data_IF_770962097406
#
_entry.id   IF_770962097406
#
_cell.length_a   1.000
_cell.length_b   1.000
_cell.length_c   1.000
_cell.angle_alpha   90.00
_cell.angle_beta   90.00
_cell.angle_gamma   90.00
#
_symmetry.space_group_name_H-M   'P 1'
#
loop_
_entity.id
_entity.type
_entity.pdbx_description
1 polymer ?
#
# COMPACT_ATOMS: atom_id res chain seq x y z
N UNK A 1 -20.06 0.06 -40.28
CA UNK A 1 -19.34 -0.81 -39.25
C UNK A 1 -18.03 -1.03 -38.86
N UNK A 2 -17.59 -0.11 -39.50
CA UNK A 2 -15.92 0.33 -39.27
C UNK A 2 -15.44 1.62 -37.53
N UNK A 3 -16.78 2.02 -37.20
CA UNK A 3 -16.79 2.78 -35.83
C UNK A 3 -16.78 2.08 -34.63
N UNK A 4 -17.45 0.76 -34.73
CA UNK A 4 -17.78 0.52 -33.32
C UNK A 4 -16.28 -0.93 -32.86
N UNK A 5 -15.62 -1.22 -34.22
CA UNK A 5 -14.49 -2.00 -33.48
C UNK A 5 -13.18 -1.34 -33.23
N UNK A 6 -12.90 0.18 -33.02
CA UNK A 6 -11.72 0.19 -32.30
C UNK A 6 -12.09 0.71 -30.99
N UNK A 7 -13.47 1.04 -30.29
CA UNK A 7 -13.56 1.45 -29.23
C UNK A 7 -13.57 0.03 -28.30
N UNK A 8 -14.23 -1.06 -28.80
CA UNK A 8 -14.13 -2.27 -28.03
C UNK A 8 -12.67 -2.51 -28.45
N UNK A 9 -11.52 -2.48 -28.56
CA UNK A 9 -10.63 -3.09 -28.67
C UNK A 9 -9.53 -2.46 -27.40
N UNK A 10 -9.99 -0.63 -27.25
CA UNK A 10 -9.44 -0.35 -25.88
C UNK A 10 -10.41 -0.53 -24.36
N UNK A 11 -11.46 -0.78 -24.78
CA UNK A 11 -11.57 -1.11 -23.28
C UNK A 11 -11.23 -2.57 -22.55
N UNK A 12 -10.63 -3.87 -23.73
CA UNK A 12 -10.61 -4.95 -23.47
C UNK A 12 -9.33 -5.02 -22.43
N UNK A 13 -8.14 -3.96 -22.70
CA UNK A 13 -7.08 -4.43 -21.95
C UNK A 13 -6.94 -3.61 -20.46
N UNK A 14 -8.50 -3.50 -20.27
CA UNK A 14 -8.62 -2.08 -18.67
C UNK A 14 -9.34 -3.64 -18.12
N UNK A 15 -10.16 -4.81 -18.55
CA UNK A 15 -10.65 -5.49 -17.22
C UNK A 15 -9.54 -7.17 -16.76
N UNK A 16 -8.05 -7.43 -18.00
CA UNK A 16 -7.21 -8.57 -17.35
C UNK A 16 -6.72 -8.16 -16.64
N UNK A 17 -5.85 -6.50 -16.58
CA UNK A 17 -4.66 -6.21 -15.29
C UNK A 17 -5.47 -6.60 -13.96
N UNK A 18 -6.75 -6.19 -14.01
CA UNK A 18 -7.42 -6.39 -12.96
C UNK A 18 -7.10 -7.35 -11.91
N UNK A 19 -7.14 -8.31 -12.38
CA UNK A 19 -6.71 -10.02 -11.94
C UNK A 19 -5.25 -10.17 -11.44
N UNK A 20 -4.09 -9.03 -11.47
CA UNK A 20 -2.90 -9.50 -11.37
C UNK A 20 -2.41 -8.45 -10.40
N UNK A 21 -3.26 -7.41 -9.91
CA UNK A 21 -3.01 -6.15 -9.06
C UNK A 21 -2.12 -6.91 -7.37
N UNK A 22 -1.36 -6.79 -7.75
CA UNK A 22 0.06 -6.54 -6.14
C UNK A 22 -0.76 -5.99 -5.33
N UNK A 23 -0.90 -5.86 -4.07
CA UNK A 23 -1.80 -4.50 -3.26
C UNK A 23 -1.17 -3.51 -3.00
N UNK A 24 0.30 -3.90 -3.40
CA UNK A 24 1.06 -2.17 -3.89
C UNK A 24 0.45 -1.09 -5.17
N UNK A 25 -0.08 -2.15 -6.47
CA UNK A 25 -0.82 -1.61 -7.58
C UNK A 25 -2.17 -0.94 -7.29
N UNK A 26 -2.67 -2.00 -6.09
CA UNK A 26 -4.03 -1.05 -6.06
C UNK A 26 -4.41 0.00 -4.80
N UNK A 27 -3.27 0.08 -4.15
CA UNK A 27 -3.18 1.26 -3.43
C UNK A 27 -2.60 2.91 -4.22
N UNK A 28 -1.85 2.08 -5.38
CA UNK A 28 -1.25 3.33 -6.20
C UNK A 28 -2.63 3.73 -7.33
N UNK A 29 -3.45 3.06 -7.28
CA UNK A 29 -5.19 3.10 -8.12
C UNK A 29 -5.62 3.90 -7.01
N UNK A 30 -5.74 3.80 -5.78
CA UNK A 30 -6.80 4.74 -5.19
C UNK A 30 -6.46 6.41 -5.28
N UNK A 31 -5.32 6.53 -5.35
CA UNK A 31 -5.30 7.95 -4.92
C UNK A 31 -4.14 8.83 -6.70
N UNK A 32 -5.04 10.06 -6.52
CA UNK A 32 -4.74 10.57 -7.78
C UNK A 32 -3.45 10.81 -8.34
N UNK A 33 -2.13 10.52 -9.28
CA UNK A 33 -1.22 10.63 -8.90
C UNK A 33 -0.74 12.30 -10.36
N UNK A 34 -0.87 12.78 -9.08
CA UNK A 34 -0.46 14.47 -8.82
C UNK A 34 0.81 14.42 -9.02
N UNK A 35 1.42 15.56 -9.04
CA UNK A 35 2.62 16.21 -8.97
C UNK A 35 2.67 17.24 -7.38
N UNK A 36 3.81 16.30 -6.74
CA UNK A 36 3.87 16.78 -5.38
C UNK A 36 5.00 17.54 -4.75
N UNK A 37 4.72 18.60 -4.18
CA UNK A 37 5.85 19.91 -3.76
C UNK A 37 7.06 18.81 -3.26
N UNK A 38 6.26 17.91 -2.32
CA UNK A 38 6.74 17.12 -1.13
C UNK A 38 6.93 15.47 -1.75
N UNK A 39 8.48 15.23 -1.29
CA UNK A 39 8.42 13.02 -1.29
C UNK A 39 8.58 13.02 -0.21
N UNK A 40 7.46 11.50 0.19
CA UNK A 40 8.22 11.00 1.33
C UNK A 40 9.12 9.59 0.74
N UNK A 41 10.43 9.58 1.47
CA UNK A 41 11.18 8.68 0.79
C UNK A 41 10.89 7.68 1.93
N UNK A 42 11.24 6.06 1.95
CA UNK A 42 11.06 5.06 2.65
C UNK A 42 12.12 4.06 2.45
N UNK A 43 13.11 3.80 3.51
CA UNK A 43 14.30 2.42 2.90
C UNK A 43 13.63 1.68 3.23
N UNK A 44 13.47 0.57 2.47
CA UNK A 44 12.64 -0.61 2.41
C UNK A 44 13.80 -1.94 2.54
N UNK A 45 15.00 -1.50 2.04
CA UNK A 45 16.15 -2.66 2.20
C UNK A 45 16.94 -2.37 2.54
N UNK A 46 17.66 -3.65 3.70
CA UNK A 46 18.56 -3.50 3.89
C UNK A 46 19.85 -2.50 3.69
N UNK A 47 20.95 -1.95 4.21
CA UNK A 47 22.24 -1.26 3.49
C UNK A 47 23.18 -2.06 3.47
N UNK A 48 23.93 -3.37 4.38
CA UNK A 48 24.41 -3.72 4.04
C UNK A 48 24.85 -4.76 2.46
N UNK A 49 26.01 -4.70 2.27
CA UNK A 49 26.35 -5.49 1.01
C UNK A 49 26.43 -4.90 0.09
N UNK A 50 25.53 -2.87 0.08
CA UNK A 50 25.20 -2.23 -1.50
C UNK A 50 26.68 -1.25 -1.60
N UNK A 51 26.90 -0.82 -2.62
CA UNK A 51 27.84 -0.26 -3.34
C UNK A 51 28.16 1.30 -2.46
N UNK A 52 29.43 1.10 -2.27
CA UNK A 52 29.50 2.60 -1.37
C UNK A 52 29.09 3.91 -1.36
N UNK A 53 28.85 4.34 -3.19
CA UNK A 53 28.45 4.97 -3.41
C UNK A 53 26.71 5.02 -3.20
N UNK A 54 25.85 3.98 -2.89
CA UNK A 54 24.49 4.07 -2.52
C UNK A 54 24.69 4.18 -0.85
N UNK A 55 25.56 3.53 -0.18
CA UNK A 55 25.85 4.32 1.19
C UNK A 55 26.16 5.75 1.54
N UNK A 56 26.92 6.27 0.88
CA UNK A 56 27.17 7.47 0.71
C UNK A 56 25.59 9.00 0.84
N UNK A 57 24.78 8.13 -0.53
CA UNK A 57 23.47 8.96 -0.81
C UNK A 57 22.45 8.81 0.34
N UNK A 58 22.12 7.03 0.38
CA UNK A 58 21.22 7.10 1.36
C UNK A 58 21.84 7.88 3.33
N UNK A 59 23.07 8.15 3.96
CA UNK A 59 23.50 9.07 4.77
C UNK A 59 22.89 10.45 4.31
N UNK A 60 23.69 10.81 3.22
CA UNK A 60 23.02 12.26 2.43
C UNK A 60 21.63 12.71 3.05
N UNK A 61 20.73 11.44 2.74
CA UNK A 61 19.11 11.31 2.70
C UNK A 61 18.88 11.20 3.91
N UNK A 62 19.78 11.37 4.95
CA UNK A 62 19.55 10.41 6.61
C UNK A 62 18.55 9.29 6.61
N UNK A 63 19.14 8.48 5.42
CA UNK A 63 18.26 7.15 5.76
C UNK A 63 19.41 6.25 6.46
N UNK A 64 19.44 5.93 7.50
CA UNK A 64 20.13 4.87 8.22
C UNK A 64 19.53 3.99 8.29
N UNK A 65 18.63 3.72 9.04
CA UNK A 65 17.77 2.82 9.64
C UNK A 65 16.68 2.42 8.38
N UNK A 66 16.67 0.56 8.08
CA UNK A 66 15.41 -0.05 7.44
C UNK A 66 13.96 0.86 8.10
N UNK A 67 12.92 1.26 6.99
CA UNK A 67 11.88 1.60 7.50
C UNK A 67 11.64 2.84 8.46
N UNK A 68 12.73 3.71 7.84
CA UNK A 68 12.73 4.50 8.34
C UNK A 68 11.98 5.52 7.02
N UNK A 69 11.09 6.00 7.10
CA UNK A 69 10.61 7.38 6.17
C UNK A 69 11.06 8.59 6.46
N UNK A 70 11.64 9.82 5.82
CA UNK A 70 11.91 11.10 5.76
C UNK A 70 11.47 11.87 4.67
N UNK A 71 11.06 13.15 5.09
CA UNK A 71 10.64 13.85 3.97
C UNK A 71 11.50 14.96 3.40
N UNK A 72 11.78 15.24 1.92
CA UNK A 72 12.32 15.79 1.52
C UNK A 72 11.59 16.81 0.22
N UNK A 73 12.09 17.82 -0.39
CA UNK A 73 11.61 18.42 -1.31
C UNK A 73 11.57 18.10 -2.51
N UNK A 74 10.74 18.44 -3.55
CA UNK A 74 10.90 17.71 -5.14
C UNK A 74 11.83 18.17 -5.97
N UNK A 75 12.85 18.58 -5.69
CA UNK A 75 14.33 18.94 -6.55
C UNK A 75 14.47 18.44 -7.55
N UNK A 76 15.16 18.54 -8.53
CA UNK A 76 15.56 17.62 -9.28
C UNK A 76 17.15 16.98 -9.00
N UNK A 77 17.67 17.55 -8.11
CA UNK A 77 18.82 16.75 -7.20
C UNK A 77 18.57 15.84 -6.18
N UNK A 78 17.59 15.86 -5.78
CA UNK A 78 17.12 15.00 -4.75
C UNK A 78 16.26 13.53 -5.93
N UNK A 79 15.70 14.00 -6.86
CA UNK A 79 15.29 13.32 -7.88
C UNK A 79 16.66 12.27 -8.54
N UNK A 80 17.97 12.91 -8.96
CA UNK A 80 18.61 12.05 -9.22
C UNK A 80 19.27 11.19 -7.95
N UNK A 81 19.63 11.51 -7.17
CA UNK A 81 19.79 10.80 -5.55
C UNK A 81 19.05 9.47 -5.56
N UNK A 82 17.55 10.00 -5.11
CA UNK A 82 16.66 9.05 -5.08
C UNK A 82 16.58 8.16 -6.59
N UNK A 83 16.73 8.01 -7.99
CA UNK A 83 16.54 7.22 -9.45
C UNK A 83 18.22 6.67 -8.97
N UNK A 84 19.00 6.82 -8.72
CA UNK A 84 20.55 6.01 -8.07
C UNK A 84 20.19 4.93 -7.23
N UNK A 85 19.21 5.36 -6.03
CA UNK A 85 18.85 3.97 -5.06
C UNK A 85 17.65 3.87 -5.31
N UNK A 86 17.08 4.19 -6.35
CA UNK A 86 15.92 3.32 -6.55
C UNK A 86 15.28 1.99 -6.18
N UNK A 87 16.66 1.02 -6.06
CA UNK A 87 15.89 -0.56 -5.77
C UNK A 87 15.63 -0.92 -4.45
N UNK A 88 16.57 0.55 -3.60
CA UNK A 88 16.61 0.25 -1.81
C UNK A 88 15.25 1.17 -1.50
N UNK A 89 15.03 1.79 -2.35
CA UNK A 89 13.74 2.67 -1.55
C UNK A 89 12.58 2.75 -1.79
N UNK A 90 11.31 3.01 -1.80
CA UNK A 90 10.05 3.59 -1.91
C UNK A 90 9.47 5.06 -1.65
N UNK A 91 9.20 5.54 -2.79
CA UNK A 91 9.15 6.76 -2.90
C UNK A 91 7.37 7.05 -2.51
N UNK A 92 7.17 7.84 -1.83
CA UNK A 92 5.33 8.15 -1.98
C UNK A 92 5.29 9.70 -2.44
N UNK A 93 4.20 10.69 -3.26
CA UNK A 93 3.61 11.40 -3.21
C UNK A 93 3.06 11.83 -1.48
N UNK A 94 3.17 13.07 -1.43
CA UNK A 94 2.48 13.35 -0.59
C UNK A 94 1.10 13.23 0.37
N UNK A 95 0.32 13.04 -0.89
CA UNK A 95 -1.15 12.56 -1.05
C UNK A 95 -0.98 11.21 -0.59
N UNK A 96 -0.36 10.43 -1.23
CA UNK A 96 -0.23 8.44 -0.96
C UNK A 96 -0.11 8.81 0.60
N UNK A 97 1.41 9.21 0.91
CA UNK A 97 1.65 9.27 1.98
C UNK A 97 0.23 9.68 3.36
N UNK A 98 -0.60 10.54 2.72
CA UNK A 98 -1.54 10.73 3.85
C UNK A 98 -2.41 9.50 3.82
N UNK A 99 -2.96 9.13 2.47
CA UNK A 99 -3.89 8.29 2.26
C UNK A 99 -3.51 6.95 3.01
N UNK A 100 -2.43 6.41 2.91
CA UNK A 100 -1.56 5.11 3.76
C UNK A 100 -1.85 5.25 5.11
N UNK A 101 -1.58 6.80 5.70
CA UNK A 101 -1.73 6.65 7.21
C UNK A 101 -3.06 7.07 7.69
N UNK A 102 -4.11 7.30 6.76
CA UNK A 102 -5.81 7.24 7.12
C UNK A 102 -6.23 5.88 7.13
N UNK A 103 -5.86 4.95 6.40
CA UNK A 103 -5.63 3.65 5.92
C UNK A 103 -5.42 2.66 6.94
N UNK A 104 -4.45 3.15 7.87
CA UNK A 104 -3.63 2.51 8.96
C UNK A 104 -4.47 2.63 10.17
N UNK A 105 -4.91 4.24 10.16
CA UNK A 105 -5.74 4.69 11.36
C UNK A 105 -7.14 3.81 11.39
N UNK A 106 -8.13 3.90 10.17
CA UNK A 106 -8.99 3.48 10.15
C UNK A 106 -9.13 1.59 10.22
N UNK A 107 -7.86 1.20 10.01
CA UNK A 107 -7.79 -0.27 10.27
C UNK A 107 -7.46 -0.24 12.01
N UNK A 108 -6.89 0.74 12.80
CA UNK A 108 -6.35 0.16 13.79
C UNK A 108 -7.57 1.38 14.72
N UNK A 109 -8.41 1.94 14.26
CA UNK A 109 -9.57 2.23 14.52
C UNK A 109 -10.40 0.96 15.16
N UNK A 110 -11.44 1.38 16.75
CA UNK A 110 -11.90 0.24 17.25
C UNK A 110 -12.62 0.38 16.37
N UNK A 111 -13.65 -1.46 16.53
CA UNK A 111 -14.22 -1.93 15.59
C UNK A 111 -15.28 -2.02 16.69
N UNK A 112 -16.60 -1.94 16.31
CA UNK A 112 -17.83 -2.00 17.04
C UNK A 112 -17.88 -3.42 17.56
N UNK A 113 -18.41 -3.24 19.10
CA UNK A 113 -18.30 -5.00 19.71
C UNK A 113 -19.14 -5.75 18.96
N UNK A 114 -18.69 -7.19 18.73
CA UNK A 114 -19.47 -8.03 18.40
C UNK A 114 -20.46 -8.71 19.63
N UNK A 115 -21.54 -8.61 19.13
CA UNK A 115 -22.84 -8.85 19.91
C UNK A 115 -23.22 -10.46 19.75
N UNK A 116 -23.04 -11.25 20.25
CA UNK A 116 -23.54 -12.76 19.93
C UNK A 116 -24.26 -13.16 21.02
N UNK A 117 -25.19 -13.38 20.98
CA UNK A 117 -26.54 -13.85 21.44
C UNK A 117 -26.42 -15.16 21.18
N UNK A 118 -26.16 -16.05 21.89
CA UNK A 118 -26.61 -17.42 21.92
C UNK A 118 -28.15 -17.81 22.23
N UNK A 119 -28.91 -18.57 21.29
CA UNK A 119 -30.03 -19.20 22.42
C UNK A 119 -29.39 -20.19 23.04
N UNK A 120 -30.40 -20.36 24.24
CA UNK A 120 -30.04 -21.72 24.76
C UNK A 120 -30.78 -22.93 24.09
N UNK A 121 -29.65 -23.68 24.14
CA UNK A 121 -30.12 -25.21 23.83
C UNK A 121 -31.88 -25.51 24.32
N UNK A 122 -32.78 -25.94 24.07
CA UNK A 122 -33.94 -26.66 24.45
C UNK A 122 -32.79 -27.76 25.12
N UNK A 123 -33.58 -28.21 26.65
CA UNK A 123 -33.21 -29.39 27.40
C UNK A 123 -33.69 -30.24 26.70
N UNK A 124 -32.86 -31.62 26.26
CA UNK A 124 -33.15 -32.55 25.70
C UNK A 124 -34.00 -33.14 26.99
N UNK A 125 -35.23 -32.90 27.47
CA UNK A 125 -36.21 -33.37 28.84
C UNK A 125 -36.12 -35.37 27.84
N UNK A 126 -35.32 -36.02 28.54
CA UNK A 126 -34.53 -37.32 28.69
C UNK A 126 -35.07 -37.92 29.12
N UNK A 127 -37.09 -37.89 28.99
CA UNK A 127 -38.18 -38.58 30.11
C UNK A 127 -38.87 -39.14 29.12
N UNK A 128 -38.62 -40.73 28.69
CA UNK A 128 -39.67 -41.61 28.81
C UNK A 128 -38.51 -42.37 28.21
N UNK A 129 -38.46 -43.98 29.03
CA UNK A 129 -38.68 -45.32 28.02
C UNK A 129 -39.54 -45.94 28.70
N UNK A 130 -40.51 -46.71 28.46
CA UNK A 130 -41.49 -47.43 29.03
C UNK A 130 -40.41 -48.87 28.43
N UNK A 131 -41.19 -49.86 30.01
CA UNK A 131 -40.60 -50.93 29.44
C UNK A 131 -41.14 -52.11 28.42
#
# INVERSE_FOLDING_TARGET
VLLLNVRHFTENRRSEERLNMNAFKAYKACVPIAWSRNLYITLVRGIPGTRRLHRRTLEALRLGKCNRTVMRWNTPTVRGMLQQVKRLVVIETEEMYKARKQKEANHRALRTPMVVNHLRAPASDSSQQPM
#
